data_IF_042843514141
#
_entry.id   IF_042843514141
#
_cell.length_a   1.000
_cell.length_b   1.000
_cell.length_c   1.000
_cell.angle_alpha   90.00
_cell.angle_beta   90.00
_cell.angle_gamma   90.00
#
_symmetry.space_group_name_H-M   'P 1'
#
loop_
_entity.id
_entity.type
_entity.pdbx_description
1 polymer ?
#
# COMPACT_ATOMS: atom_id res chain seq x y z
N UNK A 1 -27.41 4.91 -15.61
CA UNK A 1 -26.69 3.35 -16.06
C UNK A 1 -24.96 3.47 -15.77
N UNK A 2 -24.87 3.24 -14.66
CA UNK A 2 -23.30 3.66 -13.76
C UNK A 2 -22.70 1.99 -14.54
N UNK A 3 -21.89 1.99 -14.97
CA UNK A 3 -20.98 1.35 -15.08
C UNK A 3 -19.70 0.74 -13.62
N UNK A 4 -20.12 0.10 -13.09
CA UNK A 4 -19.06 -0.39 -11.90
C UNK A 4 -17.61 -0.64 -12.55
N UNK A 5 -17.12 0.27 -11.68
CA UNK A 5 -15.05 -0.35 -11.57
C UNK A 5 -15.07 -1.21 -10.99
N UNK A 6 -14.50 -2.45 -12.30
CA UNK A 6 -14.00 -4.16 -11.97
C UNK A 6 -14.27 -4.40 -10.20
N UNK A 7 -15.04 -4.99 -10.11
CA UNK A 7 -15.16 -5.39 -8.61
C UNK A 7 -13.73 -6.13 -8.53
N UNK A 8 -13.71 -6.79 -7.62
CA UNK A 8 -12.70 -7.31 -6.87
C UNK A 8 -12.35 -8.88 -7.06
N UNK A 9 -13.98 -9.32 -7.41
CA UNK A 9 -13.69 -10.44 -8.34
C UNK A 9 -13.54 -10.42 -9.98
N UNK A 10 -13.09 -9.61 -10.50
CA UNK A 10 -12.59 -9.25 -11.72
C UNK A 10 -11.25 -9.20 -11.66
N UNK A 11 -10.52 -8.57 -10.60
CA UNK A 11 -8.77 -8.87 -10.24
C UNK A 11 -8.73 -10.38 -9.98
N UNK A 12 -9.67 -11.19 -9.22
CA UNK A 12 -8.99 -12.53 -8.34
C UNK A 12 -9.34 -13.02 -10.12
N UNK A 13 -10.18 -12.80 -10.82
CA UNK A 13 -10.62 -13.61 -12.58
C UNK A 13 -9.39 -13.50 -12.86
N UNK A 14 -9.09 -12.06 -13.61
CA UNK A 14 -7.86 -11.98 -14.46
C UNK A 14 -6.63 -12.65 -13.76
N UNK A 15 -6.46 -12.04 -12.31
CA UNK A 15 -5.20 -12.92 -11.50
C UNK A 15 -5.26 -14.84 -12.04
N UNK A 16 -6.04 -15.24 -11.68
CA UNK A 16 -6.56 -16.52 -12.25
C UNK A 16 -6.52 -17.15 -13.94
N UNK A 17 -6.81 -16.31 -14.68
CA UNK A 17 -6.17 -16.21 -15.83
C UNK A 17 -4.78 -15.90 -16.33
N UNK A 18 -4.48 -15.06 -15.66
CA UNK A 18 -2.61 -15.09 -15.77
C UNK A 18 -2.12 -16.18 -14.99
N UNK A 19 -2.61 -17.05 -14.22
CA UNK A 19 -1.99 -18.07 -13.49
C UNK A 19 -2.31 -19.32 -14.97
N UNK A 20 -3.19 -19.36 -15.55
CA UNK A 20 -3.42 -20.42 -16.72
C UNK A 20 -3.10 -20.35 -18.17
N UNK A 21 -3.01 -18.62 -18.46
CA UNK A 21 -2.11 -18.62 -19.47
C UNK A 21 -0.65 -18.70 -19.13
N UNK A 22 0.12 -18.97 -20.10
CA UNK A 22 1.52 -19.07 -19.95
C UNK A 22 2.15 -17.88 -20.24
N UNK A 23 1.92 -16.94 -19.25
CA UNK A 23 2.43 -15.42 -18.70
C UNK A 23 4.33 -15.67 -19.21
N UNK A 24 4.79 -14.97 -19.73
CA UNK A 24 6.18 -14.65 -19.98
C UNK A 24 6.91 -14.13 -18.81
N UNK A 25 7.57 -14.26 -18.36
CA UNK A 25 7.88 -14.20 -16.68
C UNK A 25 8.24 -12.27 -16.64
N UNK A 26 8.73 -11.57 -17.81
CA UNK A 26 8.31 -10.42 -17.94
C UNK A 26 6.96 -9.61 -17.33
N UNK A 27 6.17 -10.17 -17.64
CA UNK A 27 4.80 -9.76 -17.51
C UNK A 27 4.20 -10.06 -15.65
N UNK A 28 4.84 -10.87 -15.10
CA UNK A 28 4.91 -10.98 -13.92
C UNK A 28 5.63 -9.86 -13.22
N UNK A 29 7.00 -9.77 -13.61
CA UNK A 29 7.58 -8.83 -13.35
C UNK A 29 7.06 -7.51 -12.98
N UNK A 30 6.44 -7.26 -14.34
CA UNK A 30 5.88 -5.64 -14.56
C UNK A 30 4.60 -5.73 -13.33
N UNK A 31 3.50 -6.77 -13.38
CA UNK A 31 2.85 -6.56 -12.20
C UNK A 31 3.41 -6.44 -10.86
N UNK A 32 4.66 -7.17 -10.45
CA UNK A 32 5.05 -6.96 -8.81
C UNK A 32 5.52 -5.68 -8.42
N UNK A 33 6.32 -5.06 -10.05
CA UNK A 33 6.83 -4.12 -9.78
C UNK A 33 5.84 -2.62 -9.48
N UNK A 34 4.51 -2.75 -9.93
CA UNK A 34 3.46 -1.82 -9.81
C UNK A 34 3.57 -2.18 -7.74
N UNK A 35 3.31 -2.94 -6.93
CA UNK A 35 3.52 -3.57 -5.57
C UNK A 35 4.68 -2.69 -5.11
N UNK A 36 6.00 -3.02 -6.15
CA UNK A 36 6.92 -2.04 -5.19
C UNK A 36 7.28 -0.60 -5.00
N UNK A 37 6.35 -0.04 -5.84
CA UNK A 37 6.06 1.69 -5.63
C UNK A 37 5.77 1.74 -4.45
N UNK A 38 5.10 0.82 -3.38
CA UNK A 38 5.05 1.50 -2.54
C UNK A 38 6.06 1.68 -1.30
N UNK A 39 7.01 0.94 -1.50
CA UNK A 39 8.79 0.70 -1.23
C UNK A 39 9.46 2.03 -0.97
N UNK A 40 9.32 2.78 -2.12
CA UNK A 40 10.66 3.87 -2.37
C UNK A 40 9.49 5.33 -1.94
N UNK A 41 10.37 6.17 -1.76
CA UNK A 41 10.22 7.37 -1.11
C UNK A 41 9.27 8.16 -2.21
N UNK A 42 8.29 8.75 -1.27
CA UNK A 42 7.08 9.25 -1.98
C UNK A 42 7.25 10.53 -3.41
N UNK A 43 8.32 10.83 -3.16
CA UNK A 43 8.83 11.59 -4.28
C UNK A 43 9.41 11.25 -5.51
N UNK A 44 10.09 9.87 -5.63
CA UNK A 44 10.63 9.16 -6.37
C UNK A 44 9.06 8.07 -7.59
N UNK A 45 8.10 7.74 -6.78
CA UNK A 45 6.73 7.35 -6.86
C UNK A 45 6.55 8.01 -8.18
N UNK A 46 6.79 8.72 -8.97
CA UNK A 46 5.88 9.44 -10.37
C UNK A 46 7.05 8.73 -11.02
N UNK A 47 8.51 9.29 -11.00
CA UNK A 47 9.29 9.12 -11.81
C UNK A 47 9.52 7.30 -12.23
N UNK A 48 9.53 6.37 -10.95
CA UNK A 48 9.92 4.95 -11.08
C UNK A 48 8.33 4.49 -11.73
N UNK A 49 7.68 5.09 -11.56
CA UNK A 49 5.86 4.57 -12.23
C UNK A 49 6.16 4.89 -13.91
N UNK A 50 6.61 6.13 -14.46
CA UNK A 50 6.82 6.82 -15.95
C UNK A 50 7.81 5.18 -16.29
N UNK A 51 8.62 5.29 -15.86
CA UNK A 51 9.76 4.17 -16.11
C UNK A 51 9.60 2.67 -16.42
N UNK A 52 8.95 2.24 -15.55
CA UNK A 52 7.91 1.47 -15.64
C UNK A 52 6.24 1.59 -16.82
N UNK A 53 5.56 2.13 -16.64
CA UNK A 53 4.69 2.41 -17.96
C UNK A 53 5.74 2.49 -19.49
N UNK A 54 6.46 2.86 -19.60
CA UNK A 54 7.40 2.91 -20.45
C UNK A 54 7.57 1.78 -20.80
N UNK A 55 8.15 0.65 -20.45
CA UNK A 55 8.53 -0.25 -20.36
C UNK A 55 7.61 -1.67 -20.69
N UNK A 56 6.54 -1.38 -20.54
CA UNK A 56 5.51 -2.20 -20.16
C UNK A 56 4.74 -2.65 -22.12
N UNK A 57 5.57 -1.67 -22.91
CA UNK A 57 5.87 -2.00 -24.53
C UNK A 57 3.51 -1.97 -24.44
N UNK A 58 3.41 -2.75 -25.64
CA UNK A 58 2.35 -2.42 -26.49
C UNK A 58 1.20 -3.54 -26.18
N UNK A 59 1.55 -4.72 -25.25
CA UNK A 59 0.17 -5.04 -24.58
C UNK A 59 -0.91 -4.44 -23.82
N UNK A 60 -1.57 -4.49 -24.50
CA UNK A 60 -3.22 -4.23 -24.33
C UNK A 60 -3.88 -4.11 -22.66
N UNK A 61 -3.27 -5.42 -22.49
CA UNK A 61 -3.88 -5.65 -21.33
C UNK A 61 -3.18 -4.93 -19.95
N UNK A 62 -1.51 -5.35 -20.25
CA UNK A 62 -0.79 -4.50 -19.41
C UNK A 62 -1.17 -2.98 -19.20
N UNK A 63 -0.99 -2.45 -20.29
CA UNK A 63 -2.07 -0.77 -20.76
C UNK A 63 -3.02 -0.66 -19.65
N UNK A 64 -4.48 -1.19 -19.86
CA UNK A 64 -4.91 -1.25 -19.13
C UNK A 64 -5.04 -1.05 -17.51
N UNK A 65 -4.06 -2.14 -17.42
CA UNK A 65 -3.61 -2.38 -15.91
C UNK A 65 -2.78 -1.01 -15.04
N UNK A 66 -1.83 -0.09 -16.26
CA UNK A 66 -1.08 0.34 -15.68
C UNK A 66 -1.75 2.15 -15.93
N UNK A 67 -2.93 1.90 -16.73
CA UNK A 67 -3.81 3.06 -16.79
C UNK A 67 -4.87 3.36 -15.73
N UNK A 68 -5.19 2.44 -15.51
CA UNK A 68 -6.09 2.48 -13.87
C UNK A 68 -5.06 2.67 -12.91
N UNK A 69 -3.84 2.27 -12.50
CA UNK A 69 -2.97 2.40 -11.16
C UNK A 69 -2.67 4.00 -11.89
N UNK A 70 -2.25 4.45 -12.52
CA UNK A 70 -2.16 5.78 -12.85
C UNK A 70 -3.66 6.72 -11.71
N UNK A 71 -4.73 6.45 -12.69
CA UNK A 71 -5.65 7.02 -12.19
C UNK A 71 -6.44 6.69 -10.80
N UNK A 72 -5.57 5.78 -10.25
CA UNK A 72 -6.25 5.62 -9.01
C UNK A 72 -5.33 5.67 -7.73
N UNK A 73 -4.05 5.82 -8.08
CA UNK A 73 -2.93 5.50 -6.96
C UNK A 73 -2.01 6.42 -6.93
N UNK A 74 -1.55 7.71 -8.13
CA UNK A 74 -0.10 8.01 -8.54
C UNK A 74 -0.82 9.42 -9.16
N UNK A 75 -1.90 9.44 -9.73
CA UNK A 75 -2.66 10.65 -10.66
C UNK A 75 -1.81 11.12 -11.92
N UNK A 76 -2.73 11.86 -12.97
CA UNK A 76 -2.25 11.87 -14.17
C UNK A 76 -2.15 13.41 -14.50
N UNK A 77 -0.79 13.90 -15.36
CA UNK A 77 -1.16 15.63 -16.19
C UNK A 77 -1.81 15.31 -17.51
N UNK A 78 -3.21 15.58 -17.10
CA UNK A 78 -4.08 15.41 -18.49
C UNK A 78 -3.99 17.06 -19.16
N UNK A 79 -3.32 16.95 -20.63
CA UNK A 79 -3.98 17.89 -21.71
C UNK A 79 -5.68 18.75 -21.92
N UNK A 80 -5.66 19.45 -21.87
CA UNK A 80 -7.32 20.32 -21.77
C UNK A 80 -7.03 21.00 -22.43
N UNK A 81 -8.12 20.97 -23.85
CA UNK A 81 -8.13 21.86 -25.11
C UNK A 81 -8.70 23.04 -24.24
N UNK A 82 -9.00 24.22 -24.14
CA UNK A 82 -9.41 25.48 -23.37
C UNK A 82 -9.68 26.66 -24.96
N UNK A 83 -10.41 27.28 -25.36
CA UNK A 83 -10.88 27.78 -26.21
C UNK A 83 -11.50 26.84 -27.01
N UNK A 84 -12.40 28.04 -27.99
CA UNK A 84 -13.49 27.53 -29.72
C UNK A 84 -12.36 28.09 -30.82
N UNK A 85 -12.83 27.89 -31.33
CA UNK A 85 -11.97 28.02 -32.84
C UNK A 85 -10.67 28.54 -33.62
N UNK A 86 -10.00 29.90 -33.74
CA UNK A 86 -8.79 29.53 -33.73
C UNK A 86 -7.74 30.38 -32.66
N UNK A 87 -8.27 30.06 -31.59
CA UNK A 87 -7.78 30.05 -30.21
C UNK A 87 -7.74 29.47 -29.34
N UNK A 88 -7.44 28.11 -30.02
CA UNK A 88 -7.58 27.03 -29.37
C UNK A 88 -6.14 26.90 -28.32
N UNK A 89 -6.36 26.62 -27.17
CA UNK A 89 -4.81 26.65 -26.57
C UNK A 89 -4.89 25.16 -25.37
N UNK A 90 -3.89 24.33 -25.24
CA UNK A 90 -3.76 23.12 -24.66
C UNK A 90 -3.04 23.74 -23.36
N UNK A 91 -3.74 23.15 -21.76
CA UNK A 91 -3.37 24.03 -20.69
C UNK A 91 -3.33 22.07 -20.11
N UNK A 92 -1.88 22.03 -19.47
CA UNK A 92 -1.65 20.75 -18.35
C UNK A 92 -2.39 21.07 -17.03
N UNK A 93 -3.05 20.19 -16.80
CA UNK A 93 -4.10 20.18 -15.45
C UNK A 93 -3.56 18.92 -14.91
N UNK A 94 -3.50 19.12 -13.25
CA UNK A 94 -2.40 17.91 -12.65
C UNK A 94 -4.17 17.31 -12.56
N UNK A 95 -4.28 16.26 -12.67
CA UNK A 95 -5.62 15.36 -11.79
C UNK A 95 -5.09 14.16 -10.79
N UNK A 96 -5.59 14.67 -9.61
CA UNK A 96 -4.88 14.40 -8.08
C UNK A 96 -5.86 12.55 -8.34
N UNK A 97 -5.56 11.77 -7.95
CA UNK A 97 -5.46 9.97 -7.97
C UNK A 97 -6.46 9.72 -6.40
N UNK A 98 -7.44 8.96 -6.90
CA UNK A 98 -8.17 8.68 -6.16
C UNK A 98 -8.04 8.54 -4.81
N UNK A 99 -6.69 7.76 -4.16
CA UNK A 99 -5.87 7.55 -3.27
C UNK A 99 -4.57 8.40 -3.18
N UNK A 100 -4.48 9.32 -1.99
CA UNK A 100 -2.97 9.71 -2.49
C UNK A 100 -1.65 8.84 -2.31
N UNK A 101 -0.73 9.31 -2.24
CA UNK A 101 0.40 8.42 -2.61
C UNK A 101 1.03 8.21 -0.67
N UNK A 102 0.88 9.23 -0.11
CA UNK A 102 1.18 9.08 1.63
C UNK A 102 0.62 8.01 2.43
N UNK A 103 -1.11 8.08 1.08
CA UNK A 103 -2.19 6.78 2.38
C UNK A 103 -1.42 5.44 2.04
N UNK A 104 -0.70 4.86 1.16
CA UNK A 104 -0.51 4.02 0.47
C UNK A 104 1.24 3.01 0.76
N UNK A 105 1.68 4.18 0.92
CA UNK A 105 3.19 4.26 0.81
C UNK A 105 3.66 3.64 2.17
N UNK A 106 4.44 3.01 2.07
CA UNK A 106 4.69 2.08 3.39
C UNK A 106 6.79 2.65 3.55
N UNK A 107 7.13 3.18 2.32
CA UNK A 107 8.81 3.59 2.78
C UNK A 107 9.14 4.29 4.26
N UNK A 108 8.30 5.26 4.78
CA UNK A 108 8.30 6.11 5.33
C UNK A 108 8.19 5.12 7.03
N UNK A 109 7.01 4.56 7.22
CA UNK A 109 6.62 3.42 8.04
C UNK A 109 8.20 2.30 8.42
N UNK A 110 8.40 2.12 7.86
CA UNK A 110 9.67 0.60 7.51
C UNK A 110 10.93 1.42 7.80
N UNK A 111 11.19 2.81 7.35
CA UNK A 111 12.19 3.13 7.66
C UNK A 111 12.28 4.00 9.53
N UNK A 112 10.57 4.27 9.60
CA UNK A 112 10.58 4.61 11.12
C UNK A 112 10.34 3.48 12.14
N UNK A 113 10.34 2.11 11.37
CA UNK A 113 9.99 1.38 11.99
C UNK A 113 9.14 0.66 12.95
N UNK A 114 8.09 1.62 12.21
CA UNK A 114 6.46 1.37 13.26
C UNK A 114 5.75 0.40 12.44
N UNK A 115 5.24 0.09 13.51
CA UNK A 115 4.65 -1.44 13.52
C UNK A 115 3.53 -1.79 12.72
N UNK A 116 3.18 -2.13 11.96
CA UNK A 116 1.90 -2.32 11.52
C UNK A 116 0.71 -2.55 12.58
N UNK A 117 -0.90 -2.78 12.51
CA UNK A 117 -1.65 -2.65 13.32
C UNK A 117 -2.21 -4.19 13.34
N UNK A 118 -1.81 -4.85 12.04
CA UNK A 118 -2.13 -6.26 12.13
C UNK A 118 -1.10 -6.76 13.05
N UNK A 119 0.44 -6.87 13.09
CA UNK A 119 1.30 -7.39 13.77
C UNK A 119 1.08 -7.27 15.20
N UNK A 120 0.68 -6.05 15.48
CA UNK A 120 0.79 -5.73 16.47
C UNK A 120 -0.71 -6.15 17.40
N UNK A 121 -2.09 -6.67 16.96
CA UNK A 121 -2.93 -7.25 17.42
C UNK A 121 -2.91 -8.58 17.43
N UNK A 122 -2.30 -9.22 16.49
CA UNK A 122 -1.56 -10.89 16.45
C UNK A 122 -0.60 -10.75 17.44
N UNK A 123 0.11 -10.25 17.85
CA UNK A 123 1.25 -10.21 19.18
C UNK A 123 0.22 -9.97 20.32
N UNK A 124 -0.53 -9.33 20.45
CA UNK A 124 -1.50 -9.17 21.51
C UNK A 124 -2.51 -10.57 21.79
N UNK A 125 -3.00 -10.81 20.57
CA UNK A 125 -3.70 -12.02 20.84
C UNK A 125 -3.09 -13.17 21.49
N UNK A 126 -1.89 -13.82 20.67
CA UNK A 126 -0.74 -14.67 20.82
C UNK A 126 -0.80 -14.76 22.35
N UNK A 127 -0.17 -13.55 22.91
CA UNK A 127 0.10 -13.39 24.21
C UNK A 127 -1.08 -13.41 24.72
N UNK A 128 -2.00 -13.23 24.84
CA UNK A 128 -3.17 -13.22 25.60
C UNK A 128 -3.83 -15.06 25.46
N UNK A 129 -3.96 -15.47 24.61
CA UNK A 129 -3.96 -16.95 24.34
C UNK A 129 -3.14 -17.66 25.18
N UNK A 130 -2.12 -17.14 25.25
CA UNK A 130 -0.49 -18.01 26.01
C UNK A 130 -0.97 -17.93 27.80
N UNK A 131 -1.52 -16.59 27.82
CA UNK A 131 -2.59 -16.44 29.67
C UNK A 131 -3.52 -17.75 29.38
N UNK A 132 -4.70 -17.33 29.00
CA UNK A 132 -5.23 -18.73 28.98
C UNK A 132 -5.24 -19.78 29.07
N UNK A 133 -4.53 -19.99 27.96
CA UNK A 133 -4.34 -21.68 27.69
C UNK A 133 -3.84 -22.31 29.21
N UNK A 134 -2.76 -21.54 29.65
CA UNK A 134 -2.32 -22.09 31.57
C UNK A 134 -3.63 -22.47 32.85
N UNK A 135 -5.29 -22.41 32.18
CA UNK A 135 -6.05 -21.82 33.31
C UNK A 135 -5.81 -21.54 34.26
N UNK A 136 -4.87 -20.25 34.57
CA UNK A 136 -4.80 -19.10 35.38
C UNK A 136 -5.71 -18.71 36.12
N UNK A 137 -5.56 -19.11 37.83
CA UNK A 137 -5.89 -18.12 38.71
C UNK A 137 -6.70 -17.12 38.41
N UNK A 138 -7.57 -16.24 38.59
CA UNK A 138 -7.94 -14.94 38.84
C UNK A 138 -6.95 -14.20 38.95
N UNK A 139 -6.29 -14.10 39.91
CA UNK A 139 -5.20 -13.40 40.37
C UNK A 139 -3.94 -13.40 39.33
N UNK A 140 -3.28 -14.61 38.96
CA UNK A 140 -2.63 -14.52 38.20
C UNK A 140 -3.02 -14.26 36.86
N UNK A 141 -4.18 -14.31 36.17
CA UNK A 141 -4.72 -13.53 35.25
C UNK A 141 -4.73 -12.19 35.28
N UNK A 142 -5.20 -11.69 36.31
CA UNK A 142 -4.68 -10.40 36.36
C UNK A 142 -3.58 -9.56 36.57
N UNK A 143 -2.80 -10.38 37.50
CA UNK A 143 -1.31 -9.80 36.95
C UNK A 143 -0.66 -9.79 35.85
N UNK A 144 -1.16 -10.90 35.00
CA UNK A 144 -0.92 -11.03 33.53
C UNK A 144 -0.61 -9.99 32.88
N UNK A 145 -2.43 -9.57 33.16
CA UNK A 145 -3.02 -8.03 32.37
C UNK A 145 -2.23 -6.87 33.00
N UNK A 146 -2.02 -6.71 34.02
CA UNK A 146 -1.19 -5.10 34.62
C UNK A 146 -0.10 -5.35 33.85
N UNK A 147 0.66 -7.06 33.46
CA UNK A 147 2.02 -6.52 32.85
C UNK A 147 2.03 -6.29 31.29
N UNK A 148 0.80 -6.50 31.03
CA UNK A 148 0.67 -6.26 29.47
C UNK A 148 0.16 -4.70 28.91
N UNK A 149 -0.39 -4.51 30.29
CA UNK A 149 -0.85 -3.06 30.01
C UNK A 149 0.30 -2.09 30.76
N UNK A 150 1.39 -2.31 31.27
CA UNK A 150 2.40 -1.60 31.78
C UNK A 150 3.70 -1.95 30.66
N UNK A 151 3.68 -2.94 29.91
CA UNK A 151 4.55 -3.16 28.81
C UNK A 151 4.32 -1.55 27.80
N UNK A 152 2.19 -1.90 27.63
CA UNK A 152 1.90 -0.83 26.43
C UNK A 152 2.28 0.49 27.02
N UNK A 153 2.11 1.27 28.32
CA UNK A 153 2.69 2.24 28.99
C UNK A 153 3.78 2.90 28.50
N UNK A 154 4.93 1.73 28.75
CA UNK A 154 6.26 1.66 28.57
C UNK A 154 6.63 2.29 27.47
N UNK A 155 5.87 1.64 26.44
CA UNK A 155 6.47 1.53 24.79
C UNK A 155 5.61 3.40 24.56
N UNK A 156 4.14 3.35 24.96
CA UNK A 156 3.82 4.76 24.94
C UNK A 156 4.77 5.82 25.48
N UNK A 157 5.19 5.68 26.40
CA UNK A 157 6.14 6.62 27.07
C UNK A 157 7.48 7.05 26.18
N UNK A 158 8.29 5.99 25.39
CA UNK A 158 9.57 5.47 24.76
C UNK A 158 8.92 6.48 23.62
N UNK A 159 7.93 6.63 23.03
CA UNK A 159 7.21 7.04 21.38
C UNK A 159 7.08 8.55 22.06
N UNK A 160 6.82 9.18 23.27
CA UNK A 160 6.68 10.46 23.47
C UNK A 160 8.05 10.96 24.01
N UNK A 161 8.49 10.33 24.45
CA UNK A 161 9.90 10.71 24.67
C UNK A 161 10.83 10.91 23.52
N UNK A 162 10.43 10.25 22.59
CA UNK A 162 11.22 10.27 20.60
C UNK A 162 12.48 9.68 21.32
N UNK A 163 13.05 8.60 21.89
CA UNK A 163 13.64 7.07 21.74
C UNK A 163 12.83 6.18 20.73
N UNK A 164 14.00 6.69 19.68
CA UNK A 164 13.42 5.34 18.71
C UNK A 164 14.14 3.99 18.42
N UNK A 165 13.04 3.27 18.69
CA UNK A 165 13.29 1.63 17.92
C UNK A 165 14.75 1.46 16.90
N UNK A 166 16.09 0.93 17.62
CA UNK A 166 17.10 0.18 16.44
C UNK A 166 16.82 -0.87 16.87
N UNK A 167 16.14 -1.58 15.63
CA UNK A 167 16.00 -3.14 15.16
C UNK A 167 17.65 -3.72 15.28
N UNK A 168 17.88 -4.35 16.42
CA UNK A 168 19.68 -5.25 15.84
C UNK A 168 19.00 -5.77 14.65
N UNK A 169 20.74 -5.74 13.81
CA UNK A 169 20.76 -6.40 12.58
C UNK A 169 20.24 -8.06 12.61
#
# INVERSE_FOLDING_TARGET
MSQDPLSITSLKSILKAAKKLHWKEDTRLLLKLSQALAFIPEEDVYGAFNLIKQKTGTNGELVQFYDYVEDTFVGKVVQKKVGRGRGVKYISEYKAPLFEINFWNVNKRINECLPSLKILVESWHSSFSEILDKHPLVYSFIGSLNKEQQKVECELLKLETGIAYRRRP
#
